data_IF_859574902794
#
_entry.id   IF_859574902794
#
_cell.length_a   1.000
_cell.length_b   1.000
_cell.length_c   1.000
_cell.angle_alpha   90.00
_cell.angle_beta   90.00
_cell.angle_gamma   90.00
#
_symmetry.space_group_name_H-M   'P 1'
#
loop_
_entity.id
_entity.type
_entity.pdbx_description
1 polymer ?
#
# COMPACT_ATOMS: atom_id res chain seq x y z
N UNK A 1 -25.28 0.39 20.85
CA UNK A 1 -26.40 1.00 20.32
C UNK A 1 -25.98 2.05 19.25
N UNK A 2 -26.82 3.28 18.71
CA UNK A 2 -26.77 4.17 18.07
C UNK A 2 -25.98 5.36 19.24
N UNK A 3 -26.34 5.12 20.49
CA UNK A 3 -25.73 6.24 21.10
C UNK A 3 -24.53 5.57 22.15
N UNK A 4 -23.69 4.27 21.06
CA UNK A 4 -22.41 3.60 22.06
C UNK A 4 -22.71 2.59 23.49
N UNK A 5 -24.23 2.54 23.85
CA UNK A 5 -24.20 1.31 25.10
C UNK A 5 -23.90 -0.05 24.25
N UNK A 6 -23.54 -0.63 25.47
CA UNK A 6 -23.35 -1.96 25.55
C UNK A 6 -24.72 -2.47 25.63
N UNK A 7 -24.79 -3.59 24.43
CA UNK A 7 -26.20 -4.17 24.51
C UNK A 7 -25.90 -6.11 24.22
N UNK A 8 -26.70 -6.63 25.61
CA UNK A 8 -26.79 -8.28 25.74
C UNK A 8 -27.69 -8.59 25.01
N UNK A 9 -26.78 -9.61 24.65
CA UNK A 9 -27.82 -11.01 23.87
C UNK A 9 -28.48 -11.72 24.91
N UNK A 10 -29.76 -11.51 24.68
CA UNK A 10 -30.60 -12.13 25.59
C UNK A 10 -31.16 -13.75 25.01
N UNK A 11 -31.10 -13.88 23.78
CA UNK A 11 -31.46 -15.57 23.25
C UNK A 11 -30.80 -15.68 22.05
N UNK A 12 -30.71 -17.02 21.71
CA UNK A 12 -29.68 -17.57 20.01
C UNK A 12 -30.08 -18.46 20.28
N UNK A 13 -30.86 -18.45 18.41
CA UNK A 13 -31.95 -19.85 18.26
C UNK A 13 -31.29 -20.07 16.35
N UNK A 14 -31.63 -21.25 16.23
CA UNK A 14 -31.39 -21.81 14.66
C UNK A 14 -32.30 -22.53 14.06
N UNK A 15 -32.97 -22.03 12.78
CA UNK A 15 -34.13 -22.63 12.74
C UNK A 15 -33.54 -23.24 11.19
N UNK A 16 -34.01 -24.27 10.68
CA UNK A 16 -34.08 -24.92 9.14
C UNK A 16 -35.29 -24.47 8.39
N UNK A 17 -35.32 -24.07 7.21
CA UNK A 17 -36.79 -23.30 6.57
C UNK A 17 -37.01 -24.39 5.95
N UNK A 18 -38.43 -24.91 5.90
CA UNK A 18 -38.79 -25.62 4.63
C UNK A 18 -38.77 -25.32 3.53
N UNK A 19 -38.80 -24.50 2.92
CA UNK A 19 -38.73 -23.29 1.55
C UNK A 19 -37.74 -22.21 1.82
N UNK A 20 -37.01 -21.84 0.75
CA UNK A 20 -35.92 -20.50 0.66
C UNK A 20 -36.73 -19.08 0.82
N UNK A 21 -36.04 -18.47 2.17
CA UNK A 21 -36.62 -17.26 2.63
C UNK A 21 -35.62 -16.33 1.66
N UNK A 22 -36.99 -15.66 1.25
CA UNK A 22 -35.81 -14.00 1.00
C UNK A 22 -35.51 -13.32 1.77
N UNK A 23 -34.03 -12.56 1.94
CA UNK A 23 -32.94 -11.70 2.22
C UNK A 23 -32.72 -11.14 1.51
N UNK A 24 -32.41 -9.73 2.38
CA UNK A 24 -32.20 -8.16 2.18
C UNK A 24 -30.61 -7.79 2.71
N UNK A 25 -29.65 -7.69 2.31
CA UNK A 25 -28.66 -6.73 1.83
C UNK A 25 -28.34 -5.23 0.93
N UNK A 26 -27.59 -4.41 2.02
CA UNK A 26 -26.99 -3.57 0.79
C UNK A 26 -25.60 -3.29 1.17
N UNK A 27 -24.69 -2.44 0.89
CA UNK A 27 -23.12 -2.30 1.00
C UNK A 27 -23.69 -0.59 1.43
N UNK A 28 -22.56 -0.56 2.11
CA UNK A 28 -22.03 0.90 2.62
C UNK A 28 -20.73 1.17 1.80
N UNK A 29 -20.42 2.89 1.55
CA UNK A 29 -19.24 2.72 0.96
C UNK A 29 -18.27 3.35 1.83
N UNK A 30 -17.81 4.09 2.60
CA UNK A 30 -16.67 4.36 3.41
C UNK A 30 -16.49 3.77 4.56
N UNK A 31 -17.84 3.30 5.47
CA UNK A 31 -17.57 3.17 7.31
C UNK A 31 -18.06 2.02 7.25
N UNK A 32 -18.66 1.24 5.89
CA UNK A 32 -18.49 -0.14 6.16
C UNK A 32 -19.32 -0.57 7.37
N UNK A 33 -19.98 -0.58 7.84
CA UNK A 33 -20.78 -0.37 8.76
C UNK A 33 -22.24 0.67 8.81
N UNK A 34 -23.48 -0.25 9.78
CA UNK A 34 -24.48 0.52 9.14
C UNK A 34 -25.60 0.01 10.92
N UNK A 35 -26.54 0.16 11.09
CA UNK A 35 -27.28 0.32 12.02
C UNK A 35 -28.59 -0.73 11.80
N UNK A 36 -29.08 -1.31 12.22
CA UNK A 36 -30.09 -2.66 11.93
C UNK A 36 -31.38 -2.06 13.18
N UNK A 37 -32.58 -2.77 12.93
CA UNK A 37 -33.62 -2.89 14.11
C UNK A 37 -33.86 -1.18 14.76
N UNK A 38 -35.07 -1.54 15.42
CA UNK A 38 -35.49 -0.38 16.10
C UNK A 38 -34.24 -0.09 17.40
N UNK A 39 -33.55 -1.09 17.47
CA UNK A 39 -32.40 -1.43 18.92
C UNK A 39 -31.69 -0.17 18.41
N UNK A 40 -31.46 -0.28 17.33
CA UNK A 40 -29.47 0.33 17.18
C UNK A 40 -28.70 -0.88 16.96
N UNK A 41 -28.60 -1.65 16.76
CA UNK A 41 -27.45 -2.56 16.46
C UNK A 41 -26.76 -2.12 15.88
N UNK A 42 -25.62 -2.13 16.18
CA UNK A 42 -24.43 -1.93 14.91
C UNK A 42 -23.59 -3.16 14.16
N UNK A 43 -23.90 -3.25 12.95
CA UNK A 43 -23.55 -4.02 12.31
C UNK A 43 -22.23 -4.21 11.39
N UNK A 44 -21.89 -4.92 10.75
CA UNK A 44 -20.96 -4.49 9.57
C UNK A 44 -21.38 -5.81 8.34
N UNK A 45 -20.84 -4.68 7.01
CA UNK A 45 -21.38 -5.57 6.07
C UNK A 45 -20.28 -6.99 5.75
N UNK A 46 -20.86 -7.86 5.39
CA UNK A 46 -20.28 -9.53 4.97
C UNK A 46 -19.56 -8.97 3.83
N UNK A 47 -18.47 -9.23 3.68
CA UNK A 47 -17.38 -8.89 2.82
C UNK A 47 -17.30 -10.17 1.62
N UNK A 48 -17.44 -10.32 0.43
CA UNK A 48 -16.64 -11.26 -0.49
C UNK A 48 -15.49 -11.81 0.13
N UNK A 49 -15.32 -13.12 -0.23
CA UNK A 49 -14.42 -13.84 0.50
C UNK A 49 -13.13 -13.03 0.59
N UNK A 50 -12.76 -13.43 1.78
CA UNK A 50 -11.09 -12.62 2.51
C UNK A 50 -11.46 -11.45 2.92
N UNK A 51 -11.41 -10.69 3.67
CA UNK A 51 -11.76 -9.72 4.20
C UNK A 51 -11.72 -8.41 2.77
N UNK A 52 -13.19 -8.96 2.50
CA UNK A 52 -13.13 -8.32 0.67
C UNK A 52 -13.23 -6.97 0.75
N UNK A 53 -12.26 -5.97 0.83
CA UNK A 53 -11.30 -4.71 0.23
C UNK A 53 -11.11 -5.11 -1.04
N UNK A 54 -10.87 -6.29 -2.09
CA UNK A 54 -9.99 -6.43 -3.21
C UNK A 54 -11.24 -7.46 -4.61
N UNK A 55 -11.28 -6.80 -5.07
CA UNK A 55 -11.51 -7.40 -6.56
C UNK A 55 -10.82 -8.29 -7.04
N UNK A 56 -9.23 -8.32 -6.91
CA UNK A 56 -8.11 -9.05 -6.84
C UNK A 56 -7.48 -9.81 -6.23
N UNK A 57 -7.37 -10.91 -5.49
CA UNK A 57 -6.77 -11.43 -4.20
C UNK A 57 -5.32 -11.01 -4.11
N UNK A 58 -5.31 -10.81 -3.39
CA UNK A 58 -3.27 -10.27 -2.74
C UNK A 58 -2.81 -11.22 -2.66
N UNK A 59 -3.34 -12.01 -2.04
CA UNK A 59 -3.14 -13.48 -2.04
C UNK A 59 -2.40 -14.14 -3.06
N UNK A 60 -3.13 -13.69 -4.28
CA UNK A 60 -2.38 -14.72 -5.65
C UNK A 60 -0.95 -14.11 -6.18
N UNK A 61 -0.81 -12.74 -5.35
CA UNK A 61 0.17 -12.08 -5.71
C UNK A 61 1.70 -13.24 -5.17
N UNK A 62 2.84 -13.73 -5.60
CA UNK A 62 3.85 -13.90 -4.65
C UNK A 62 4.45 -12.94 -3.88
N UNK A 63 4.35 -11.75 -4.21
CA UNK A 63 5.66 -10.66 -3.59
C UNK A 63 4.41 -9.99 -2.71
N UNK A 64 3.61 -10.42 -2.33
CA UNK A 64 2.31 -9.79 -1.42
C UNK A 64 2.35 -10.89 -0.43
N UNK A 65 2.41 -12.18 -0.89
CA UNK A 65 2.91 -13.40 0.64
C UNK A 65 4.27 -13.27 1.07
N UNK A 66 4.75 -13.08 0.43
CA UNK A 66 6.59 -12.56 0.63
C UNK A 66 6.68 -11.40 1.49
N UNK A 67 5.69 -10.31 1.49
CA UNK A 67 6.26 -9.62 2.18
C UNK A 67 5.24 -9.11 3.67
N UNK A 68 3.86 -9.51 3.28
CA UNK A 68 2.84 -9.10 4.05
C UNK A 68 2.00 -10.24 4.04
N UNK A 69 0.91 -10.53 5.57
CA UNK A 69 0.40 -11.48 5.87
C UNK A 69 -1.19 -11.16 6.09
N UNK A 70 -2.11 -11.98 5.56
CA UNK A 70 -3.75 -12.37 6.13
C UNK A 70 -3.46 -11.77 7.53
N UNK A 71 -4.41 -10.78 8.09
CA UNK A 71 -4.64 -10.63 9.59
C UNK A 71 -6.20 -10.18 9.92
N UNK A 72 -7.30 -10.83 9.94
CA UNK A 72 -8.21 -10.36 10.09
C UNK A 72 -8.95 -8.98 11.09
N UNK A 73 -8.11 -8.73 11.93
CA UNK A 73 -8.09 -7.28 13.07
C UNK A 73 -7.37 -5.81 12.29
N UNK A 74 -6.47 -6.19 10.24
CA UNK A 74 -6.22 -5.36 9.97
C UNK A 74 -7.34 -4.56 9.08
N UNK A 75 -6.94 -3.35 9.10
CA UNK A 75 -7.96 -2.43 8.49
C UNK A 75 -8.37 -3.15 6.87
N UNK A 76 -7.49 -3.61 6.40
CA UNK A 76 -7.88 -3.88 4.90
C UNK A 76 -7.41 -5.22 4.63
N UNK A 77 -7.46 -5.98 5.89
CA UNK A 77 -6.88 -7.69 5.87
C UNK A 77 -5.70 -7.88 5.83
N UNK A 78 -4.99 -7.36 6.17
CA UNK A 78 -3.28 -7.52 5.62
C UNK A 78 -2.63 -6.72 6.46
N UNK A 79 -1.28 -7.21 7.00
CA UNK A 79 -0.22 -6.66 7.76
C UNK A 79 1.30 -6.87 6.89
N UNK A 80 2.55 -6.01 7.03
CA UNK A 80 3.27 -6.67 6.86
C UNK A 80 4.14 -7.44 7.55
N UNK A 81 4.94 -8.25 7.32
CA UNK A 81 5.69 -9.88 7.48
C UNK A 81 7.08 -9.02 8.23
N UNK A 82 6.97 -9.66 9.69
CA UNK A 82 8.37 -9.28 10.78
C UNK A 82 9.63 -9.40 9.74
N UNK A 83 9.74 -10.26 8.47
CA UNK A 83 10.23 -10.07 7.69
C UNK A 83 10.41 -9.85 6.15
N UNK A 84 11.03 -10.32 5.14
CA UNK A 84 11.64 -9.28 4.01
C UNK A 84 11.46 -7.69 3.55
N UNK A 85 11.00 -7.10 3.10
CA UNK A 85 11.13 -5.97 2.49
C UNK A 85 10.36 -4.74 3.37
N UNK A 86 8.87 -5.01 4.23
CA UNK A 86 8.41 -4.34 4.70
C UNK A 86 8.62 -4.13 6.36
N UNK A 87 9.83 -5.38 6.95
CA UNK A 87 9.80 -5.34 8.71
C UNK A 87 9.85 -3.92 9.05
N UNK A 88 10.54 -3.18 8.45
CA UNK A 88 10.39 -1.68 9.48
C UNK A 88 8.73 -1.52 9.98
N UNK A 89 7.40 -1.96 8.74
CA UNK A 89 6.26 -1.57 9.37
C UNK A 89 5.66 -2.72 10.05
N UNK A 90 6.48 -3.49 10.34
CA UNK A 90 5.61 -4.57 10.33
C UNK A 90 5.16 -4.95 12.42
N UNK A 91 5.61 -3.66 13.24
CA UNK A 91 5.48 -3.38 14.59
C UNK A 91 4.30 -2.70 14.73
N UNK A 92 3.90 -1.93 13.99
CA UNK A 92 2.88 -0.88 13.66
C UNK A 92 1.29 -1.55 14.17
N UNK A 93 0.45 -1.05 14.40
CA UNK A 93 -1.14 -0.96 14.83
C UNK A 93 -1.56 -1.23 13.37
N UNK A 94 -1.73 -2.00 12.91
CA UNK A 94 -2.81 -2.25 11.06
C UNK A 94 -3.84 -2.08 11.79
N UNK A 95 -4.50 -2.55 12.97
CA UNK A 95 -6.14 -2.35 13.12
C UNK A 95 -6.40 -1.06 13.45
N UNK A 96 -5.46 -0.04 13.80
CA UNK A 96 -5.99 1.29 14.07
C UNK A 96 -6.46 2.15 12.62
N UNK A 97 -7.57 2.46 12.18
CA UNK A 97 -8.20 3.11 11.00
C UNK A 97 -7.22 5.07 11.26
N UNK A 98 -7.12 5.06 12.01
CA UNK A 98 -6.47 6.66 11.76
C UNK A 98 -4.97 6.32 11.34
N UNK A 99 -4.09 5.11 12.07
CA UNK A 99 -2.79 5.21 11.85
C UNK A 99 -3.11 4.63 10.00
N UNK A 100 -3.92 3.32 9.83
CA UNK A 100 -4.05 2.94 8.26
C UNK A 100 -4.49 3.95 7.36
N UNK A 101 -5.14 5.01 7.67
CA UNK A 101 -5.60 6.16 6.80
C UNK A 101 -4.56 7.02 6.53
N UNK A 102 -3.53 7.46 7.23
CA UNK A 102 -2.10 8.34 7.47
C UNK A 102 -1.34 7.69 6.68
N UNK A 103 -1.08 6.20 6.86
CA UNK A 103 0.07 5.31 5.81
C UNK A 103 -0.67 4.99 4.41
N UNK A 104 -1.91 4.86 4.45
CA UNK A 104 -2.43 5.28 3.01
C UNK A 104 -2.14 6.54 2.42
N UNK A 105 -2.57 7.53 3.14
CA UNK A 105 -2.21 8.85 2.46
C UNK A 105 -0.63 9.36 1.95
N UNK A 106 0.18 8.77 3.45
CA UNK A 106 1.87 8.59 2.45
C UNK A 106 2.52 7.93 1.32
N UNK A 107 1.32 6.43 1.15
CA UNK A 107 1.71 6.06 0.38
C UNK A 107 0.99 6.66 -1.41
N UNK A 108 -0.26 6.88 -1.28
CA UNK A 108 -0.79 7.43 -2.05
C UNK A 108 0.65 8.92 -3.03
N UNK A 109 0.62 9.72 -1.70
CA UNK A 109 2.01 10.88 -2.19
C UNK A 109 2.79 10.10 -2.85
N UNK A 110 3.76 9.15 -1.95
CA UNK A 110 4.68 8.22 -2.84
C UNK A 110 4.36 7.72 -3.83
N UNK A 111 3.65 7.41 -4.54
CA UNK A 111 3.30 6.45 -5.76
C UNK A 111 3.43 7.95 -6.78
N UNK A 112 2.79 9.21 -6.03
CA UNK A 112 2.15 10.40 -7.22
C UNK A 112 3.96 10.70 -7.64
N UNK A 113 4.75 10.22 -6.41
CA UNK A 113 6.31 10.56 -6.79
C UNK A 113 7.13 10.19 -7.36
N UNK A 114 6.74 8.68 -7.19
CA UNK A 114 6.49 7.31 -8.39
C UNK A 114 6.28 7.96 -9.57
N UNK A 115 4.93 8.12 -9.76
CA UNK A 115 4.45 8.88 -11.03
C UNK A 115 5.21 10.03 -11.99
N UNK A 116 5.76 10.62 -11.35
CA UNK A 116 7.07 11.30 -12.38
C UNK A 116 8.33 10.46 -12.92
N UNK A 117 8.97 9.18 -12.47
CA UNK A 117 9.81 8.60 -12.93
C UNK A 117 9.39 7.76 -13.51
N UNK A 118 7.63 7.46 -14.01
CA UNK A 118 6.76 6.75 -15.28
C UNK A 118 7.23 8.20 -16.54
N UNK A 119 6.53 9.37 -15.81
CA UNK A 119 6.72 10.41 -16.96
C UNK A 119 8.28 10.38 -17.85
N UNK A 120 8.74 10.95 -16.76
CA UNK A 120 10.14 11.13 -17.39
C UNK A 120 10.73 9.80 -18.06
N UNK A 121 10.15 8.85 -17.89
CA UNK A 121 10.52 7.57 -18.74
C UNK A 121 10.48 7.69 -20.45
N UNK A 122 8.89 7.75 -20.12
CA UNK A 122 8.30 8.19 -21.37
C UNK A 122 8.78 9.11 -21.85
N UNK A 123 8.95 9.82 -21.21
CA UNK A 123 9.42 11.23 -22.25
C UNK A 123 10.50 11.50 -22.96
N UNK A 124 11.42 10.64 -22.22
CA UNK A 124 13.10 10.34 -22.27
C UNK A 124 12.96 8.63 -23.30
N UNK A 125 11.86 7.98 -23.63
CA UNK A 125 11.70 6.82 -25.17
C UNK A 125 11.36 8.13 -26.24
N UNK A 126 10.39 8.86 -26.04
CA UNK A 126 9.74 9.67 -26.98
C UNK A 126 10.79 10.79 -27.40
N UNK A 127 12.08 10.84 -26.72
CA UNK A 127 13.22 11.49 -27.48
C UNK A 127 14.22 11.04 -28.00
N UNK A 128 13.55 9.52 -27.92
CA UNK A 128 14.84 8.51 -28.44
C UNK A 128 15.85 8.24 -27.68
N UNK A 129 16.38 8.16 -26.23
CA UNK A 129 17.14 7.79 -25.45
C UNK A 129 17.42 6.56 -25.27
N UNK A 130 18.37 5.73 -25.00
CA UNK A 130 18.77 4.41 -25.21
C UNK A 130 18.38 4.47 -23.65
N UNK A 131 18.23 2.50 -23.54
CA UNK A 131 17.98 2.31 -22.31
C UNK A 131 18.76 2.25 -21.00
N UNK A 132 20.29 2.72 -21.37
CA UNK A 132 21.03 3.27 -20.94
C UNK A 132 20.98 4.83 -20.29
N UNK A 133 21.03 5.57 -20.84
CA UNK A 133 20.41 6.86 -20.52
C UNK A 133 19.31 6.87 -19.46
N UNK A 134 18.29 6.67 -19.84
CA UNK A 134 17.03 6.55 -19.35
C UNK A 134 17.49 5.67 -17.98
N UNK A 135 18.14 4.78 -18.18
CA UNK A 135 18.55 4.49 -16.69
C UNK A 135 19.60 4.59 -15.39
N UNK A 136 20.08 5.39 -16.15
CA UNK A 136 20.91 6.61 -15.67
C UNK A 136 20.31 8.07 -14.89
N UNK A 137 19.65 8.63 -15.62
CA UNK A 137 18.51 9.55 -15.32
C UNK A 137 17.48 9.08 -14.26
N UNK A 138 17.27 8.01 -14.12
CA UNK A 138 16.34 7.59 -12.87
C UNK A 138 16.81 7.40 -11.88
N UNK A 139 17.94 6.78 -12.12
CA UNK A 139 19.09 6.91 -10.18
C UNK A 139 19.24 7.93 -10.30
N UNK A 140 20.08 8.87 -11.13
CA UNK A 140 20.19 10.44 -10.39
C UNK A 140 18.87 10.66 -10.22
N UNK A 141 17.74 11.25 -10.44
CA UNK A 141 16.63 11.61 -10.43
C UNK A 141 15.85 10.91 -8.80
N UNK A 142 16.16 9.79 -8.84
CA UNK A 142 15.64 8.75 -7.20
C UNK A 142 16.25 9.74 -6.04
N UNK A 143 17.51 9.46 -6.26
CA UNK A 143 18.87 9.67 -5.25
C UNK A 143 18.50 11.45 -4.75
N UNK A 144 18.79 12.16 -5.97
CA UNK A 144 18.32 13.83 -5.89
C UNK A 144 17.21 13.88 -5.12
N UNK A 145 15.73 13.35 -5.51
CA UNK A 145 14.54 13.53 -4.55
C UNK A 145 14.65 13.06 -3.55
N UNK A 146 15.64 11.77 -3.35
CA UNK A 146 16.01 11.28 -1.59
C UNK A 146 16.72 12.37 -0.80
N UNK A 147 18.06 13.01 -1.63
CA UNK A 147 18.60 14.16 -0.82
C UNK A 147 17.52 15.59 -0.49
N UNK A 148 16.87 15.52 -0.99
CA UNK A 148 15.84 17.24 -1.45
C UNK A 148 14.51 17.21 -0.67
N UNK A 149 14.41 15.75 0.14
CA UNK A 149 13.53 15.35 1.05
C UNK A 149 13.84 15.87 2.08
N UNK A 150 15.60 15.73 2.71
CA UNK A 150 15.98 16.33 3.62
C UNK A 150 16.46 17.89 3.79
N UNK A 151 15.84 18.48 2.34
CA UNK A 151 16.47 19.83 2.80
C UNK A 151 14.87 20.85 2.58
N UNK A 152 15.30 21.96 3.07
CA UNK A 152 13.99 23.45 2.95
C UNK A 152 14.15 23.75 1.72
N UNK A 153 13.60 24.75 1.38
CA UNK A 153 12.90 25.30 -0.08
C UNK A 153 14.45 26.54 -0.20
N UNK A 154 14.91 26.79 0.94
CA UNK A 154 15.84 27.57 0.63
C UNK A 154 17.73 26.74 0.66
N UNK A 155 17.03 25.27 0.51
CA UNK A 155 18.38 24.12 0.16
C UNK A 155 19.11 23.69 1.58
N UNK A 156 18.50 24.80 2.51
CA UNK A 156 19.24 24.04 4.04
C UNK A 156 18.89 22.56 4.64
N UNK A 157 19.74 22.13 4.94
CA UNK A 157 19.46 20.74 5.69
C UNK A 157 18.53 20.74 6.67
N UNK A 158 17.38 20.67 6.91
CA UNK A 158 16.46 20.03 7.29
C UNK A 158 17.06 18.42 8.75
N UNK A 159 17.29 17.79 8.43
CA UNK A 159 18.15 16.26 9.05
C UNK A 159 18.93 15.87 8.22
N UNK A 160 20.09 16.74 9.23
CA UNK A 160 21.73 16.01 8.82
C UNK A 160 22.18 14.53 8.85
N UNK A 161 21.29 13.38 9.80
CA UNK A 161 21.46 12.32 9.88
C UNK A 161 21.22 11.96 8.95
N UNK A 162 19.66 12.05 8.39
CA UNK A 162 19.01 11.67 7.32
C UNK A 162 19.41 11.93 5.81
N UNK A 163 20.28 13.43 6.00
CA UNK A 163 20.82 13.90 4.70
C UNK A 163 21.80 12.45 4.32
N UNK A 164 22.99 12.92 5.62
CA UNK A 164 23.81 11.79 5.33
C UNK A 164 24.14 10.19 5.06
N UNK A 165 22.56 9.90 6.07
CA UNK A 165 21.96 8.16 5.34
C UNK A 165 21.80 8.22 3.89
N UNK A 166 20.68 9.47 3.45
CA UNK A 166 20.67 9.14 1.78
C UNK A 166 21.93 9.54 1.04
N UNK A 167 23.27 10.20 1.33
CA UNK A 167 24.35 10.58 0.97
C UNK A 167 25.35 9.08 0.87
N UNK A 168 25.10 8.37 1.76
CA UNK A 168 25.75 7.08 2.27
C UNK A 168 25.05 5.83 0.77
N UNK A 169 23.65 5.75 1.03
CA UNK A 169 22.87 4.91 0.16
C UNK A 169 23.04 5.41 -1.42
N UNK A 170 23.20 6.47 -2.16
CA UNK A 170 23.48 7.04 -3.43
C UNK A 170 24.29 6.42 -3.72
N UNK A 171 25.75 5.84 -3.00
CA UNK A 171 27.03 5.38 -3.33
C UNK A 171 26.77 3.67 -3.75
N UNK A 172 25.67 3.34 -3.22
CA UNK A 172 24.94 2.08 -3.57
C UNK A 172 24.24 1.94 -4.49
N UNK A 173 23.28 3.02 -4.69
CA UNK A 173 22.14 2.99 -5.82
C UNK A 173 22.46 4.08 -6.76
N UNK A 174 23.19 4.29 -7.43
CA UNK A 174 24.09 4.78 -8.08
C UNK A 174 23.83 3.63 -9.72
N UNK A 175 23.83 4.47 -10.93
CA UNK A 175 23.61 3.05 -11.93
C UNK A 175 24.97 2.65 -11.77
N UNK A 176 26.26 2.87 -11.81
CA UNK A 176 27.35 2.22 -11.91
C UNK A 176 27.49 1.21 -11.11
N UNK A 177 27.06 1.12 -9.47
CA UNK A 177 26.66 0.17 -8.68
C UNK A 177 26.08 -0.55 -9.11
N UNK A 178 24.60 -0.33 -9.52
CA UNK A 178 23.80 -1.94 -9.76
C UNK A 178 24.42 -2.26 -10.86
N UNK A 179 24.79 -1.64 -11.75
CA UNK A 179 25.32 -2.41 -13.04
C UNK A 179 26.63 -3.39 -12.33
N UNK A 180 27.05 -3.12 -11.61
CA UNK A 180 28.62 -3.66 -10.94
C UNK A 180 27.88 -5.06 -9.99
N UNK A 181 27.16 -4.92 -9.17
CA UNK A 181 25.77 -5.50 -8.61
C UNK A 181 25.50 -7.05 -9.73
N UNK A 182 25.23 -6.67 -11.13
CA UNK A 182 24.90 -7.57 -12.13
C UNK A 182 23.20 -7.51 -12.60
N UNK A 183 22.88 -5.90 -12.49
CA UNK A 183 21.69 -5.35 -12.96
C UNK A 183 22.05 -4.98 -13.95
N UNK A 184 20.88 -5.04 -14.99
CA UNK A 184 20.85 -4.47 -16.12
C UNK A 184 19.86 -3.59 -16.49
N UNK A 185 20.38 -2.65 -17.04
CA UNK A 185 19.39 -1.32 -17.71
C UNK A 185 17.97 -0.95 -17.64
N UNK A 186 17.24 -2.32 -18.09
CA UNK A 186 16.26 -2.97 -18.41
C UNK A 186 15.48 -3.10 -16.69
N UNK A 187 16.40 -4.06 -16.04
CA UNK A 187 16.13 -4.30 -14.45
C UNK A 187 16.02 -2.56 -13.72
N UNK A 188 17.11 -2.33 -13.76
CA UNK A 188 17.06 -0.37 -13.03
C UNK A 188 16.03 0.06 -13.51
N UNK A 189 15.50 0.37 -14.79
CA UNK A 189 14.20 1.09 -14.75
C UNK A 189 12.87 0.04 -14.81
N UNK A 190 12.55 -1.40 -14.72
CA UNK A 190 11.55 -2.00 -14.52
C UNK A 190 11.43 -1.74 -12.45
N UNK A 191 12.82 -2.14 -12.07
CA UNK A 191 12.78 -1.83 -10.84
C UNK A 191 12.78 -0.50 -9.86
N UNK A 192 12.96 0.30 -10.85
CA UNK A 192 11.88 1.66 -10.50
C UNK A 192 10.84 2.22 -10.65
N UNK A 193 9.65 1.63 -11.20
CA UNK A 193 8.77 2.21 -11.89
C UNK A 193 7.87 0.78 -10.98
N UNK A 194 8.40 -0.06 -10.38
CA UNK A 194 7.68 -0.78 -9.91
C UNK A 194 6.88 -0.16 -8.34
N UNK A 195 5.39 -0.53 -8.07
CA UNK A 195 5.23 -0.45 -6.40
C UNK A 195 4.97 -1.77 -5.65
N UNK A 196 5.43 -1.43 -4.40
CA UNK A 196 4.92 -2.66 -3.72
C UNK A 196 3.93 -3.09 -3.49
N UNK A 197 3.51 -4.20 -4.15
CA UNK A 197 1.89 -4.88 -4.14
C UNK A 197 1.77 -5.26 -2.45
N UNK A 198 2.11 -5.56 -1.95
CA UNK A 198 2.14 -5.63 -0.49
C UNK A 198 2.25 -4.95 0.29
N UNK A 199 2.11 -3.67 -0.03
CA UNK A 199 1.84 -2.33 1.09
C UNK A 199 0.64 -1.99 0.43
N UNK A 200 0.37 -1.91 -0.64
CA UNK A 200 -1.06 -1.63 -1.54
C UNK A 200 -1.92 -1.96 -1.08
N UNK A 201 -2.38 -3.73 -0.70
CA UNK A 201 -2.98 -4.45 0.16
C UNK A 201 -2.79 -4.26 1.47
N UNK A 202 -1.79 -3.38 2.45
CA UNK A 202 -1.95 -3.22 4.06
C UNK A 202 -2.70 -2.08 4.04
N UNK A 203 -2.79 -1.47 2.60
CA UNK A 203 -3.37 -0.01 2.58
C UNK A 203 -4.44 0.60 2.02
N UNK A 204 -5.27 -0.37 0.87
CA UNK A 204 -6.30 -0.64 0.46
C UNK A 204 -6.27 -0.04 -1.09
N UNK A 205 -5.07 0.41 -1.69
CA UNK A 205 -5.23 0.69 -3.08
C UNK A 205 -4.52 -0.56 -3.79
N UNK A 206 -4.66 -1.44 -3.49
CA UNK A 206 -4.11 -3.43 -4.38
C UNK A 206 -4.88 -3.28 -6.03
N UNK A 207 -6.81 -2.52 -5.78
CA UNK A 207 -7.31 -3.21 -6.98
C UNK A 207 -6.80 -1.76 -7.57
N UNK A 208 -6.58 -0.91 -7.57
CA UNK A 208 -6.91 0.58 -7.96
C UNK A 208 -4.91 0.63 -8.79
N UNK A 209 -4.19 -0.02 -8.20
CA UNK A 209 -2.92 -0.29 -8.54
C UNK A 209 -2.78 -1.75 -9.22
N UNK A 210 -3.16 -2.62 -9.62
CA UNK A 210 -3.37 -3.84 -9.50
C UNK A 210 -2.87 -4.11 -11.27
N UNK A 211 -3.10 -3.18 -12.09
CA UNK A 211 -2.61 -3.12 -13.18
C UNK A 211 -0.84 -2.71 -13.51
N UNK A 212 -0.36 -2.14 -12.40
CA UNK A 212 1.03 -1.66 -12.54
C UNK A 212 2.12 -3.36 -11.62
N UNK A 213 1.53 -3.88 -11.08
CA UNK A 213 2.22 -5.39 -11.03
C UNK A 213 3.00 -6.33 -11.62
#
# INVERSE_FOLDING_TARGET
DVNGNVLLVENFDVELTEKPVKVYNFQVEVFHTYHVSGLGVLVHNAEKYGNGHYDNNPSDNPKVLADAEEDPNAVYGYKPKKDGSLKNFANEDWSDPEFVESARQKRIQYIEDDRSICDLVSDMKNKGCSTEEIAHSICDYRNQTRLNSYLDLDGNIINENGYNAALERMQTRSYDALISSGKTPEQIISSSMRTNPAMDACVGLYDENFNSY
#
